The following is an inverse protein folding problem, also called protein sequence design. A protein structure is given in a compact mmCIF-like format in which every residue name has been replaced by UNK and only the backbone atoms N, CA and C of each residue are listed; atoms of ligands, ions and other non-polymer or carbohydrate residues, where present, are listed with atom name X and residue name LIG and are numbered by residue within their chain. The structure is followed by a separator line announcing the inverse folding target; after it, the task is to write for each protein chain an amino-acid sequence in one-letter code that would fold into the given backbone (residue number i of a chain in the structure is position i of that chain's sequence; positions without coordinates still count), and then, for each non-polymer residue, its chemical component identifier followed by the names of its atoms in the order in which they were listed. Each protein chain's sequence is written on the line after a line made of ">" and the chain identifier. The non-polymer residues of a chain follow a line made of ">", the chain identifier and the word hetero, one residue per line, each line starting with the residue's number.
data_IF_806653999307
#
_entry.id   IF_806653999307
#
_cell.length_a   1.000
_cell.length_b   1.000
_cell.length_c   1.000
_cell.angle_alpha   90.00
_cell.angle_beta   90.00
_cell.angle_gamma   90.00
#
_symmetry.space_group_name_H-M   'P 1'
#
loop_
_entity.id
_entity.type
_entity.pdbx_description
1 polymer ?
#
# COMPACT_ATOMS: atom_id res chain seq x y z
N UNK A 1 23.14 -19.86 4.53
CA UNK A 1 23.88 -19.78 3.32
C UNK A 1 23.33 -17.84 3.29
N UNK A 2 24.50 -17.50 3.52
CA UNK A 2 24.78 -15.92 3.69
C UNK A 2 24.77 -15.28 2.32
N UNK A 3 23.34 -14.51 1.85
CA UNK A 3 23.58 -13.67 0.67
C UNK A 3 24.70 -12.50 0.58
N UNK A 4 25.59 -12.75 0.30
CA UNK A 4 26.37 -12.03 0.46
C UNK A 4 26.67 -11.62 -1.16
N UNK A 5 25.53 -10.39 -1.85
CA UNK A 5 25.92 -9.56 -2.87
C UNK A 5 26.89 -8.70 -2.63
N UNK A 6 27.91 -9.31 -2.95
CA UNK A 6 29.17 -8.60 -3.08
C UNK A 6 29.14 -7.61 -4.05
N UNK A 7 28.73 -6.33 -3.73
CA UNK A 7 28.59 -5.57 -4.86
C UNK A 7 30.01 -4.88 -4.70
N UNK A 8 30.64 -4.58 -5.89
CA UNK A 8 31.69 -4.09 -6.22
C UNK A 8 31.65 -2.25 -6.06
N UNK A 9 32.28 -1.58 -5.13
CA UNK A 9 31.81 -0.30 -5.00
C UNK A 9 33.33 0.44 -5.13
N UNK A 10 34.26 0.17 -6.15
CA UNK A 10 35.49 0.63 -6.09
C UNK A 10 35.32 1.90 -6.68
N UNK A 11 35.60 2.85 -5.61
CA UNK A 11 34.90 4.65 -5.60
C UNK A 11 35.90 5.15 -6.64
N UNK A 12 36.96 4.68 -7.05
CA UNK A 12 37.90 4.94 -8.53
C UNK A 12 37.55 5.32 -8.99
N UNK A 13 36.46 4.25 -9.79
CA UNK A 13 35.89 3.69 -11.09
C UNK A 13 34.26 4.29 -11.21
N UNK A 14 33.17 3.73 -9.88
CA UNK A 14 31.86 4.18 -9.93
C UNK A 14 31.87 5.63 -8.56
N UNK A 15 30.81 6.18 -9.27
CA UNK A 15 30.57 7.63 -7.99
C UNK A 15 29.59 6.72 -7.00
N UNK A 16 30.32 6.92 -5.53
CA UNK A 16 29.29 6.47 -4.37
C UNK A 16 27.77 5.89 -4.63
N UNK A 17 27.27 7.32 -5.63
CA UNK A 17 25.73 7.20 -5.90
C UNK A 17 25.01 5.96 -6.17
N UNK A 18 24.70 5.02 -5.89
CA UNK A 18 23.66 3.87 -6.59
C UNK A 18 23.22 4.47 -8.08
N UNK A 19 22.73 5.15 -8.26
CA UNK A 19 21.34 5.56 -9.05
C UNK A 19 22.60 6.26 -10.12
N UNK A 20 23.34 6.48 -9.83
CA UNK A 20 24.47 7.17 -10.73
C UNK A 20 25.30 5.90 -11.66
N UNK A 21 25.76 5.18 -10.35
CA UNK A 21 26.46 3.89 -11.46
C UNK A 21 25.38 3.14 -12.11
N UNK A 22 24.31 2.82 -11.66
CA UNK A 22 23.20 1.98 -12.39
C UNK A 22 23.65 2.83 -14.02
N UNK A 23 23.14 4.00 -13.92
CA UNK A 23 23.00 4.40 -15.44
C UNK A 23 24.23 4.25 -15.85
N UNK A 24 25.95 4.67 -15.79
CA UNK A 24 26.69 4.73 -15.90
C UNK A 24 27.06 2.75 -16.62
N UNK A 25 26.69 2.15 -16.18
CA UNK A 25 26.58 1.09 -16.24
C UNK A 25 25.81 0.33 -17.70
N UNK A 26 24.33 0.84 -17.34
CA UNK A 26 23.79 0.78 -18.49
C UNK A 26 24.62 1.57 -20.00
N UNK A 27 24.71 2.97 -19.89
CA UNK A 27 25.11 3.64 -21.17
C UNK A 27 26.34 2.81 -21.62
N UNK A 28 27.05 2.29 -20.54
CA UNK A 28 28.48 1.61 -21.15
C UNK A 28 27.77 0.33 -21.79
N UNK A 29 26.82 -0.29 -21.51
CA UNK A 29 26.49 -1.68 -21.79
C UNK A 29 25.80 -1.55 -23.19
N UNK A 30 25.27 -0.30 -23.66
CA UNK A 30 24.87 -0.26 -24.69
C UNK A 30 26.23 0.50 -25.85
N UNK A 31 27.15 0.75 -25.25
CA UNK A 31 28.17 1.20 -26.15
C UNK A 31 28.54 2.60 -26.51
N UNK A 32 27.45 3.27 -25.61
CA UNK A 32 27.89 4.89 -25.14
C UNK A 32 29.02 5.60 -25.05
N UNK A 33 29.50 6.29 -25.19
CA UNK A 33 30.88 7.08 -25.28
C UNK A 33 30.75 7.99 -23.62
N UNK A 34 31.21 8.24 -22.49
CA UNK A 34 31.34 9.27 -21.21
C UNK A 34 32.32 9.09 -20.79
N UNK A 35 32.82 10.23 -20.27
CA UNK A 35 33.81 10.35 -19.00
C UNK A 35 34.49 9.06 -18.12
N UNK A 36 34.18 8.10 -17.87
CA UNK A 36 34.44 7.17 -17.10
C UNK A 36 34.10 5.99 -17.81
N UNK A 37 33.92 6.03 -19.48
CA UNK A 37 34.04 4.80 -20.22
C UNK A 37 35.79 3.84 -20.36
N UNK A 38 36.94 4.50 -20.09
CA UNK A 38 37.90 3.94 -20.24
C UNK A 38 38.03 3.31 -18.83
N UNK A 39 37.85 4.12 -17.52
CA UNK A 39 37.92 3.47 -16.19
C UNK A 39 37.15 2.10 -15.80
N UNK A 40 35.65 2.27 -16.62
CA UNK A 40 34.89 1.05 -16.32
C UNK A 40 35.60 -0.26 -16.98
N UNK A 41 36.13 -0.13 -18.78
CA UNK A 41 36.70 -1.07 -19.11
C UNK A 41 38.13 -1.60 -18.65
N UNK A 42 38.72 -0.93 -17.56
CA UNK A 42 40.14 -1.35 -17.29
C UNK A 42 39.63 -2.15 -16.19
N UNK A 43 38.54 -1.22 -15.30
CA UNK A 43 37.84 -2.16 -13.88
C UNK A 43 37.26 -4.04 -14.27
N UNK A 44 36.50 -3.93 -15.33
CA UNK A 44 35.84 -4.69 -15.55
C UNK A 44 37.17 -5.87 -16.50
N UNK A 45 37.85 -5.33 -16.42
CA UNK A 45 39.26 -6.59 -16.87
C UNK A 45 39.80 -7.31 -15.59
N UNK A 46 39.92 -7.00 -14.23
CA UNK A 46 40.11 -6.95 -13.76
C UNK A 46 39.28 -7.79 -12.27
N UNK A 47 38.12 -7.04 -12.58
CA UNK A 47 36.72 -7.19 -11.61
C UNK A 47 35.80 -8.47 -12.13
N UNK A 48 35.73 -9.63 -11.49
CA UNK A 48 34.98 -11.07 -12.21
C UNK A 48 33.09 -10.79 -11.87
N UNK A 49 33.45 -9.86 -10.53
CA UNK A 49 31.68 -9.05 -10.49
C UNK A 49 31.08 -8.56 -11.48
N UNK A 50 32.03 -7.26 -11.55
CA UNK A 50 31.84 -6.52 -12.40
C UNK A 50 31.34 -7.06 -14.02
N UNK A 51 32.25 -7.71 -14.14
CA UNK A 51 32.40 -8.49 -15.80
C UNK A 51 30.90 -9.48 -15.65
N UNK A 52 30.54 -10.39 -14.82
CA UNK A 52 29.75 -10.72 -14.39
C UNK A 52 28.05 -9.87 -14.99
N UNK A 53 28.26 -8.71 -13.91
CA UNK A 53 27.02 -8.10 -13.87
C UNK A 53 27.10 -7.68 -15.32
N UNK A 54 27.78 -6.65 -16.05
CA UNK A 54 27.82 -6.49 -17.54
C UNK A 54 27.54 -7.25 -18.30
N UNK A 55 27.76 -8.73 -18.03
CA UNK A 55 27.59 -9.68 -19.37
C UNK A 55 25.85 -9.79 -18.90
N UNK A 56 25.31 -9.88 -17.73
CA UNK A 56 23.95 -9.40 -17.71
C UNK A 56 23.63 -8.41 -18.11
N UNK A 57 23.60 -7.12 -18.10
CA UNK A 57 23.08 -6.30 -18.66
C UNK A 57 23.53 -6.36 -20.26
N UNK A 58 24.35 -6.61 -20.65
CA UNK A 58 24.53 -6.64 -21.78
C UNK A 58 23.95 -7.76 -23.05
N UNK A 59 23.26 -9.14 -21.99
CA UNK A 59 22.14 -9.93 -22.22
C UNK A 59 20.63 -9.45 -22.88
N UNK A 60 20.44 -8.26 -21.53
CA UNK A 60 18.64 -7.72 -21.43
C UNK A 60 19.24 -6.73 -23.24
N UNK A 61 20.09 -6.16 -22.89
CA UNK A 61 20.08 -5.17 -24.28
C UNK A 61 20.30 -5.66 -25.48
N UNK A 62 20.89 -6.76 -25.68
CA UNK A 62 21.11 -7.43 -26.57
C UNK A 62 19.58 -8.14 -27.11
N UNK A 63 18.83 -8.82 -26.28
CA UNK A 63 17.67 -8.74 -26.71
C UNK A 63 16.90 -8.09 -27.07
N UNK A 64 17.03 -6.89 -26.19
CA UNK A 64 15.79 -5.55 -26.59
C UNK A 64 16.67 -4.79 -28.27
N UNK A 65 18.21 -5.06 -28.56
CA UNK A 65 18.60 -4.85 -30.30
C UNK A 65 17.53 -5.64 -31.20
N UNK A 66 16.99 -6.60 -31.11
CA UNK A 66 16.10 -7.65 -31.69
C UNK A 66 14.69 -6.87 -32.38
N UNK A 67 14.38 -5.68 -31.23
CA UNK A 67 12.87 -5.60 -30.66
C UNK A 67 12.92 -3.57 -31.36
N UNK A 68 12.07 -3.04 -31.75
CA UNK A 68 11.71 -1.52 -32.07
C UNK A 68 13.31 -0.81 -31.08
N UNK A 69 14.06 -0.19 -31.60
CA UNK A 69 15.81 -0.08 -30.71
C UNK A 69 15.40 0.55 -29.67
N UNK A 70 16.49 0.75 -29.02
CA UNK A 70 16.83 1.02 -27.69
C UNK A 70 16.53 2.39 -27.17
N UNK A 71 15.90 3.32 -27.91
CA UNK A 71 14.91 4.44 -27.90
C UNK A 71 13.64 4.39 -27.13
N UNK A 72 12.92 3.34 -27.09
CA UNK A 72 11.96 2.97 -26.74
C UNK A 72 12.01 2.80 -25.30
N UNK A 73 13.09 2.50 -24.69
CA UNK A 73 13.13 2.82 -23.16
C UNK A 73 14.11 4.04 -22.95
N UNK A 74 13.53 5.23 -23.54
CA UNK A 74 12.99 6.56 -23.49
C UNK A 74 12.08 6.56 -22.57
N UNK A 75 12.60 6.66 -21.14
CA UNK A 75 11.64 7.15 -20.18
C UNK A 75 9.99 7.09 -19.92
N UNK A 76 9.65 6.38 -19.81
CA UNK A 76 7.96 6.10 -19.95
C UNK A 76 7.73 7.61 -19.55
N UNK A 77 6.32 8.47 -20.00
CA UNK A 77 6.28 9.55 -19.95
C UNK A 77 5.55 9.16 -18.44
N UNK A 78 5.20 10.65 -17.59
CA UNK A 78 5.20 10.31 -16.45
C UNK A 78 3.34 10.07 -16.29
N UNK A 79 3.11 9.27 -15.12
CA UNK A 79 1.63 8.67 -15.37
C UNK A 79 0.84 10.09 -15.42
N UNK A 80 0.67 11.37 -15.03
CA UNK A 80 0.18 12.65 -15.11
C UNK A 80 -0.42 13.05 -16.79
N UNK A 81 0.99 12.74 -17.41
CA UNK A 81 0.82 12.77 -18.63
C UNK A 81 0.23 11.87 -19.35
N UNK A 82 0.10 10.77 -19.50
CA UNK A 82 -0.73 9.47 -19.71
C UNK A 82 -2.23 9.81 -19.62
N UNK A 83 -2.54 10.16 -18.00
CA UNK A 83 -3.60 10.70 -17.95
C UNK A 83 -4.65 11.83 -18.69
N UNK A 84 -3.43 13.14 -18.90
CA UNK A 84 -4.38 14.13 -19.61
C UNK A 84 -4.59 13.60 -20.60
N UNK A 85 -3.70 12.59 -21.62
CA UNK A 85 -3.40 12.37 -23.03
C UNK A 85 -5.05 11.31 -23.09
N UNK A 86 -5.19 10.54 -21.81
CA UNK A 86 -6.09 9.94 -21.69
C UNK A 86 -7.95 10.47 -21.73
N UNK A 87 -7.66 11.46 -21.03
CA UNK A 87 -8.79 12.25 -21.24
C UNK A 87 -9.07 13.19 -22.06
N UNK A 88 -7.93 12.94 -22.89
CA UNK A 88 -7.91 13.96 -24.34
C UNK A 88 -7.44 15.70 -23.72
N UNK A 89 -7.18 16.01 -22.53
CA UNK A 89 -6.59 17.03 -22.20
C UNK A 89 -5.46 17.70 -23.12
N UNK A 90 -4.37 16.84 -23.20
CA UNK A 90 -3.41 17.27 -24.37
C UNK A 90 -3.48 15.74 -25.75
N UNK A 91 -2.90 16.51 -26.58
CA UNK A 91 -2.77 16.04 -27.90
C UNK A 91 -0.87 16.23 -28.47
N UNK A 92 -0.33 16.08 -27.65
CA UNK A 92 0.91 16.38 -27.91
C UNK A 92 1.71 14.82 -28.56
N UNK A 93 1.96 15.87 -29.75
CA UNK A 93 2.44 14.62 -30.88
C UNK A 93 3.37 13.33 -30.89
N UNK A 94 4.80 13.99 -29.61
CA UNK A 94 5.48 13.24 -28.69
C UNK A 94 4.91 11.79 -28.19
N UNK A 95 4.52 12.18 -27.37
CA UNK A 95 3.16 11.48 -26.42
C UNK A 95 2.56 10.39 -27.39
N UNK A 96 1.76 10.80 -28.24
CA UNK A 96 1.49 9.53 -28.95
C UNK A 96 2.10 8.80 -29.90
N UNK A 97 3.50 9.36 -30.57
CA UNK A 97 4.24 8.71 -31.03
C UNK A 97 4.55 7.88 -29.85
N UNK A 98 5.20 7.81 -28.80
CA UNK A 98 5.60 7.13 -27.33
C UNK A 98 4.45 6.03 -27.34
N UNK A 99 3.08 6.14 -26.99
CA UNK A 99 2.04 5.30 -26.80
C UNK A 99 2.24 4.32 -28.20
N UNK A 100 2.55 4.88 -29.51
CA UNK A 100 2.32 4.18 -30.82
C UNK A 100 3.28 2.74 -30.94
N UNK A 101 4.39 3.50 -29.98
CA UNK A 101 5.03 2.28 -30.32
C UNK A 101 5.91 1.08 -28.71
N UNK A 102 5.26 2.28 -27.24
CA UNK A 102 5.30 1.42 -25.95
C UNK A 102 4.10 0.57 -25.80
N UNK A 103 4.13 -0.93 -25.90
CA UNK A 103 3.31 -1.56 -25.35
C UNK A 103 2.61 -1.43 -24.27
N UNK A 104 3.42 -1.15 -23.22
CA UNK A 104 3.20 -0.64 -21.53
C UNK A 104 2.08 0.53 -21.29
N UNK A 105 2.99 1.62 -22.29
CA UNK A 105 2.20 2.89 -21.76
C UNK A 105 0.81 3.03 -22.99
N UNK A 106 0.34 2.00 -23.75
CA UNK A 106 -0.48 1.82 -24.54
C UNK A 106 -1.68 0.81 -23.93
N UNK A 107 -1.45 0.12 -22.79
CA UNK A 107 -2.21 -0.32 -21.95
C UNK A 107 -2.51 0.65 -21.08
N UNK A 108 -1.79 0.93 -20.31
CA UNK A 108 -1.92 1.80 -19.45
C UNK A 108 -3.11 2.97 -19.82
N UNK A 109 -2.84 3.69 -20.76
CA UNK A 109 -3.96 4.89 -21.94
C UNK A 109 -4.99 4.33 -21.81
N UNK A 110 -5.35 2.84 -22.41
CA UNK A 110 -6.76 1.91 -22.58
C UNK A 110 -6.89 1.79 -21.44
N UNK A 111 -6.68 1.61 -20.34
CA UNK A 111 -6.92 1.00 -19.25
C UNK A 111 -7.52 2.93 -18.27
N UNK A 112 -6.94 3.35 -18.07
CA UNK A 112 -7.38 5.13 -17.77
C UNK A 112 -8.18 5.69 -18.90
N UNK A 113 -8.18 5.05 -20.34
CA UNK A 113 -10.05 5.42 -20.53
C UNK A 113 -11.10 4.47 -20.19
N UNK A 114 -11.15 3.54 -19.63
CA UNK A 114 -11.85 2.72 -19.52
C UNK A 114 -12.59 3.35 -18.14
N UNK A 115 -11.54 3.15 -16.55
CA UNK A 115 -11.83 3.69 -15.48
C UNK A 115 -12.35 5.72 -15.55
N UNK A 116 -11.94 6.23 -16.41
CA UNK A 116 -12.52 7.60 -16.09
C UNK A 116 -14.00 7.60 -16.56
N UNK A 117 -14.41 8.16 -15.38
CA UNK A 117 -15.97 8.21 -15.48
C UNK A 117 -16.14 9.39 -16.41
N UNK A 118 -17.49 8.84 -17.22
CA UNK A 118 -17.89 10.03 -18.07
C UNK A 118 -18.09 11.81 -17.30
N UNK A 119 -16.99 12.58 -18.75
CA UNK A 119 -17.20 13.45 -17.80
C UNK A 119 -18.41 13.70 -18.11
N UNK A 120 -18.78 14.32 -16.76
CA UNK A 120 -20.21 14.89 -16.30
C UNK A 120 -20.38 16.34 -17.10
N UNK A 121 -21.69 16.22 -18.70
CA UNK A 121 -21.67 17.22 -19.39
C UNK A 121 -21.98 18.10 -18.33
N UNK A 122 -21.48 19.44 -19.11
CA UNK A 122 -22.03 20.73 -18.79
C UNK A 122 -23.77 20.64 -18.65
N UNK A 123 -24.34 20.91 -17.69
CA UNK A 123 -25.70 20.65 -17.33
C UNK A 123 -26.37 21.49 -18.20
N UNK A 124 -26.86 20.80 -18.61
CA UNK A 124 -28.23 21.52 -19.56
C UNK A 124 -29.35 22.26 -19.13
N UNK A 125 -29.52 23.36 -19.19
CA UNK A 125 -30.28 24.70 -19.09
C UNK A 125 -31.68 24.67 -18.25
N UNK A 126 -31.82 25.95 -17.20
CA UNK A 126 -32.97 25.41 -15.92
C UNK A 126 -33.75 24.92 -15.89
N UNK A 127 -34.24 23.38 -16.86
CA UNK A 127 -35.40 22.93 -16.69
C UNK A 127 -35.32 21.63 -16.05
N UNK A 128 -33.66 21.41 -16.07
CA UNK A 128 -33.21 20.59 -14.49
C UNK A 128 -33.63 20.53 -13.11
N UNK A 129 -33.64 21.47 -12.81
CA UNK A 129 -34.05 22.54 -11.36
C UNK A 129 -35.18 21.62 -10.15
N UNK A 130 -36.04 21.99 -11.74
CA UNK A 130 -37.10 21.63 -10.81
C UNK A 130 -37.85 20.11 -10.56
N UNK A 131 -36.34 19.19 -11.56
CA UNK A 131 -37.15 17.86 -11.69
C UNK A 131 -35.80 17.29 -10.13
N UNK A 132 -34.70 17.52 -10.04
CA UNK A 132 -33.98 17.41 -8.65
C UNK A 132 -34.29 18.52 -7.38
N UNK A 133 -35.24 19.03 -7.04
CA UNK A 133 -35.77 19.45 -5.88
C UNK A 133 -37.00 18.19 -5.28
N UNK A 134 -37.44 17.55 -6.46
CA UNK A 134 -38.66 16.48 -5.85
C UNK A 134 -37.44 15.12 -5.48
N UNK A 135 -36.61 14.81 -5.65
CA UNK A 135 -35.72 13.92 -5.66
C UNK A 135 -35.03 14.45 -4.24
N UNK A 136 -34.50 15.22 -3.99
CA UNK A 136 -33.78 15.61 -3.15
C UNK A 136 -34.85 15.63 -1.20
N UNK A 137 -36.14 16.05 -1.87
CA UNK A 137 -37.09 15.47 -0.84
C UNK A 137 -37.73 14.47 -0.43
N UNK A 138 -37.67 13.27 -1.39
CA UNK A 138 -37.56 12.34 -0.88
C UNK A 138 -36.07 11.36 -0.46
N UNK A 139 -35.29 11.72 -0.79
CA UNK A 139 -33.76 11.37 -0.19
C UNK A 139 -33.80 11.95 1.36
N UNK A 140 -34.21 13.09 1.81
CA UNK A 140 -34.24 14.23 2.84
C UNK A 140 -35.38 12.73 4.45
N UNK A 141 -36.62 12.19 3.45
CA UNK A 141 -37.49 11.53 4.24
C UNK A 141 -36.85 10.23 4.32
N UNK A 142 -35.84 9.34 3.88
CA UNK A 142 -35.16 8.23 4.55
C UNK A 142 -33.98 8.37 5.18
N UNK A 143 -33.13 9.47 5.44
CA UNK A 143 -32.41 9.79 6.06
C UNK A 143 -32.54 9.20 7.53
N UNK A 144 -33.71 9.53 8.11
CA UNK A 144 -33.92 8.85 9.78
C UNK A 144 -33.79 7.35 10.05
N UNK A 145 -34.20 6.52 8.59
CA UNK A 145 -33.98 5.03 8.70
C UNK A 145 -32.57 4.52 8.61
N UNK A 146 -31.91 5.31 8.08
CA UNK A 146 -30.76 4.61 7.73
C UNK A 146 -29.61 4.90 9.04
N UNK A 147 -30.22 6.24 9.52
CA UNK A 147 -29.38 6.86 11.12
C UNK A 147 -29.60 6.40 12.57
N UNK A 148 -30.73 5.44 12.47
CA UNK A 148 -30.91 4.73 13.59
C UNK A 148 -29.97 3.21 13.60
N UNK A 149 -29.12 3.52 13.28
CA UNK A 149 -28.32 1.66 13.45
C UNK A 149 -28.46 1.78 15.24
N UNK A 150 -29.27 0.81 15.76
CA UNK A 150 -28.92 1.18 17.34
C UNK A 150 -27.48 0.95 17.60
N UNK A 151 -27.57 1.79 19.03
CA UNK A 151 -26.36 2.64 19.55
C UNK A 151 -25.27 0.53 19.60
N UNK A 152 -24.43 0.12 19.01
CA UNK A 152 -24.09 -1.03 19.23
C UNK A 152 -23.95 -1.58 20.73
N UNK A 153 -24.75 -2.83 21.09
CA UNK A 153 -24.94 -2.53 22.25
C UNK A 153 -23.38 -3.03 22.99
N UNK A 154 -22.58 -2.44 23.66
CA UNK A 154 -21.55 -1.97 24.25
C UNK A 154 -21.23 -4.21 24.57
N UNK A 155 -20.14 -4.39 23.73
CA UNK A 155 -19.76 -5.69 23.98
C UNK A 155 -19.61 -5.91 25.25
N UNK A 156 -19.76 -7.00 26.33
CA UNK A 156 -19.65 -7.75 27.40
C UNK A 156 -17.74 -7.47 27.97
N UNK A 157 -17.21 -7.56 26.63
CA UNK A 157 -15.64 -7.12 26.82
C UNK A 157 -14.96 -5.48 26.82
N UNK A 158 -15.75 -4.90 26.94
CA UNK A 158 -15.46 -3.51 26.37
C UNK A 158 -14.34 -2.91 27.25
N UNK A 159 -14.65 -3.25 28.45
CA UNK A 159 -13.60 -2.56 29.67
C UNK A 159 -12.49 -2.85 29.52
N UNK A 160 -12.25 -4.28 28.79
CA UNK A 160 -10.91 -5.22 29.09
C UNK A 160 -10.16 -4.61 27.85
N UNK A 161 -10.85 -3.86 26.70
CA UNK A 161 -10.03 -2.97 25.49
C UNK A 161 -8.59 -2.05 26.13
N UNK A 162 -7.82 -2.43 25.96
CA UNK A 162 -6.19 -1.67 26.24
C UNK A 162 -6.23 -0.69 25.11
N UNK A 163 -5.82 1.07 25.26
CA UNK A 163 -5.42 1.00 23.79
C UNK A 163 -4.09 0.18 22.75
N UNK A 164 -4.02 0.97 22.34
CA UNK A 164 -3.14 0.03 21.16
C UNK A 164 -1.93 0.97 21.20
N UNK A 165 -0.69 0.80 21.84
CA UNK A 165 0.25 1.45 21.26
C UNK A 165 1.04 1.07 20.20
N UNK A 166 1.00 2.43 19.24
CA UNK A 166 2.14 1.95 17.79
C UNK A 166 3.19 1.15 17.23
N UNK A 167 3.13 0.49 17.02
CA UNK A 167 4.44 -0.43 16.54
C UNK A 167 5.15 0.24 14.78
N UNK A 168 5.89 1.08 15.06
CA UNK A 168 5.84 1.41 13.82
C UNK A 168 6.83 0.42 12.89
N UNK A 169 7.97 0.14 13.78
CA UNK A 169 9.02 -1.09 12.82
C UNK A 169 8.02 -2.13 12.45
N UNK A 170 7.09 -2.76 13.50
CA UNK A 170 6.07 -3.85 13.07
C UNK A 170 5.31 -3.92 12.03
N UNK A 171 4.41 -2.64 11.51
CA UNK A 171 3.79 -2.22 10.71
C UNK A 171 4.17 -2.11 9.61
N UNK A 172 5.73 -1.15 9.27
CA UNK A 172 6.63 -0.94 8.31
C UNK A 172 7.03 -2.77 7.72
N UNK A 173 7.65 -3.01 8.43
CA UNK A 173 8.26 -4.32 8.31
C UNK A 173 6.90 -5.25 7.54
N UNK A 174 5.38 -5.08 7.51
CA UNK A 174 4.23 -5.70 6.98
C UNK A 174 3.95 -5.19 5.69
N UNK A 175 4.26 -4.22 5.34
CA UNK A 175 4.50 -3.68 4.17
C UNK A 175 5.48 -3.70 2.87
N UNK A 176 6.15 -4.38 3.49
CA UNK A 176 7.58 -4.93 2.71
C UNK A 176 8.09 -4.52 1.41
N UNK A 177 7.22 -3.32 0.91
CA UNK A 177 7.45 -2.44 -0.14
C UNK A 177 7.94 -1.41 0.23
N UNK A 178 9.58 -0.93 0.09
CA UNK A 178 9.99 0.55 0.58
C UNK A 178 9.45 1.72 -0.08
N UNK A 179 8.90 1.41 -1.63
CA UNK A 179 8.32 2.07 -2.45
C UNK A 179 6.68 2.60 -1.53
N UNK A 180 6.60 2.26 -1.07
CA UNK A 180 4.82 2.33 -0.39
C UNK A 180 5.30 2.92 1.36
N UNK A 181 6.50 2.99 1.67
CA UNK A 181 6.94 3.25 3.06
C UNK A 181 5.89 4.66 3.28
N UNK A 182 6.89 5.84 2.46
CA UNK A 182 6.48 7.12 2.58
C UNK A 182 4.56 7.23 3.04
N UNK A 183 3.66 6.46 2.80
CA UNK A 183 2.05 6.62 2.59
C UNK A 183 2.12 6.01 4.31
N UNK A 184 2.61 4.91 4.42
CA UNK A 184 2.90 4.04 5.69
C UNK A 184 3.48 5.01 6.76
N UNK A 185 4.58 5.72 6.56
CA UNK A 185 4.89 6.43 8.05
C UNK A 185 3.87 8.05 7.81
N UNK A 186 2.93 8.28 7.04
CA UNK A 186 2.44 9.18 6.61
C UNK A 186 1.19 8.93 7.64
N UNK A 187 0.50 7.72 7.45
CA UNK A 187 -0.18 7.36 8.14
C UNK A 187 -0.32 7.01 9.69
N UNK A 188 0.92 6.63 10.09
CA UNK A 188 1.55 6.39 11.23
C UNK A 188 1.64 7.65 12.40
N UNK A 189 2.08 8.97 11.49
CA UNK A 189 2.42 10.15 12.10
C UNK A 189 0.86 10.51 12.44
N UNK A 190 -0.05 10.56 11.02
CA UNK A 190 -1.32 10.60 11.70
C UNK A 190 -1.79 10.48 12.97
N UNK A 191 -1.69 9.35 12.75
CA UNK A 191 -2.02 8.42 13.78
C UNK A 191 -1.69 8.48 15.34
N UNK A 192 -0.37 8.89 15.41
CA UNK A 192 0.01 9.25 16.51
C UNK A 192 -0.38 11.07 17.29
N UNK A 193 -0.69 11.98 16.08
CA UNK A 193 -1.08 12.85 16.12
C UNK A 193 -2.45 12.64 16.14
N UNK A 194 -3.42 11.65 16.69
CA UNK A 194 -4.52 11.30 16.41
C UNK A 194 -5.45 12.04 15.37
N UNK A 195 -5.21 12.22 14.48
CA UNK A 195 -5.65 12.80 13.08
C UNK A 195 -5.55 11.63 12.39
N UNK A 196 -6.96 11.18 12.76
CA UNK A 196 -7.63 10.05 12.30
C UNK A 196 -8.27 9.90 10.78
N UNK A 197 -8.76 10.88 10.08
CA UNK A 197 -8.88 11.44 8.59
C UNK A 197 -7.67 11.56 7.84
N UNK A 198 -6.54 12.06 8.25
CA UNK A 198 -5.27 11.93 7.53
C UNK A 198 -4.82 10.63 7.43
N UNK A 199 -4.77 9.91 8.64
CA UNK A 199 -4.45 8.35 8.44
C UNK A 199 -5.48 7.29 7.78
N UNK A 200 -6.69 7.85 7.79
CA UNK A 200 -7.16 7.25 6.71
C UNK A 200 -6.97 7.06 5.42
N UNK A 201 -6.68 8.50 5.10
CA UNK A 201 -6.26 8.79 3.63
C UNK A 201 -5.31 8.23 2.94
N UNK A 202 -4.16 8.45 3.98
CA UNK A 202 -2.70 7.51 3.29
C UNK A 202 -3.23 6.84 3.35
N UNK A 203 -3.55 5.39 4.02
CA UNK A 203 -3.88 4.28 4.17
C UNK A 203 -4.27 3.75 2.82
N UNK A 204 -5.53 4.85 2.81
CA UNK A 204 -6.17 4.56 1.75
C UNK A 204 -5.23 4.32 -0.21
N UNK A 205 -4.27 5.45 0.09
CA UNK A 205 -3.58 5.72 -0.86
C UNK A 205 -2.50 4.31 -1.08
N UNK A 206 -1.88 3.72 0.26
CA UNK A 206 -1.05 2.79 0.30
C UNK A 206 -1.71 1.22 -0.50
N UNK A 207 -2.98 1.52 0.01
CA UNK A 207 -4.02 0.30 -0.78
C UNK A 207 -4.03 0.90 -2.03
N UNK A 208 -4.84 1.74 -2.16
CA UNK A 208 -4.57 2.00 -3.78
C UNK A 208 -3.36 1.38 -5.16
N UNK A 209 -2.31 1.64 -4.13
CA UNK A 209 -1.54 0.82 -4.94
C UNK A 209 -1.16 -0.31 -4.75
N UNK A 210 -1.36 -0.69 -3.73
CA UNK A 210 -1.37 -2.40 -3.70
C UNK A 210 -2.03 -2.50 -2.11
N UNK A 211 -4.03 -3.39 -2.86
CA UNK A 211 -4.82 -3.58 -2.48
C UNK A 211 -4.96 -4.63 -1.34
N UNK A 212 -4.15 -5.26 -1.50
CA UNK A 212 -3.89 -6.65 -0.43
C UNK A 212 -2.43 -6.59 0.79
N UNK A 213 -2.58 -5.12 0.90
CA UNK A 213 -1.37 -4.93 1.57
C UNK A 213 -1.63 -4.93 3.09
N UNK A 214 -0.74 -5.90 3.92
CA UNK A 214 -1.26 -6.40 5.45
C UNK A 214 -1.33 -4.86 6.45
N UNK A 215 0.07 -4.32 5.56
CA UNK A 215 0.24 -3.15 6.82
C UNK A 215 -0.71 -2.14 6.25
N UNK A 216 -1.04 -1.56 5.19
CA UNK A 216 -1.92 -0.92 4.62
C UNK A 216 -3.78 -1.29 5.43
N UNK A 217 -3.91 -2.84 5.43
CA UNK A 217 -5.29 -2.64 5.96
C UNK A 217 -5.02 -2.72 7.29
N UNK A 218 -4.05 -2.95 8.28
CA UNK A 218 -4.11 -2.64 10.12
C UNK A 218 -4.25 -1.21 9.82
N UNK A 219 -3.12 -0.33 8.86
CA UNK A 219 -3.37 1.26 9.02
C UNK A 219 -4.85 1.58 8.73
N UNK A 220 -5.16 1.23 8.05
CA UNK A 220 -6.73 1.47 7.65
C UNK A 220 -7.65 1.23 8.80
N UNK A 221 -8.09 0.01 8.87
CA UNK A 221 -8.62 -0.60 10.69
C UNK A 221 -8.08 0.48 11.81
N UNK A 222 -6.42 0.65 12.37
CA UNK A 222 -6.34 1.52 13.11
C UNK A 222 -6.89 2.82 13.29
N UNK A 223 -6.77 3.60 11.69
CA UNK A 223 -7.39 4.93 11.58
C UNK A 223 -9.07 4.90 11.83
N UNK A 224 -9.95 3.70 11.44
CA UNK A 224 -11.16 3.72 11.51
C UNK A 224 -11.63 3.63 12.97
N UNK A 225 -10.62 3.12 13.53
CA UNK A 225 -11.14 2.49 14.87
C UNK A 225 -10.95 4.01 15.42
N UNK A 226 -9.70 4.56 15.44
CA UNK A 226 -9.44 6.26 16.25
C UNK A 226 -11.01 7.00 15.82
N UNK A 227 -11.41 6.52 14.63
CA UNK A 227 -12.93 7.22 14.14
C UNK A 227 -14.13 7.41 14.92
N UNK A 228 -13.95 5.75 15.80
CA UNK A 228 -14.63 5.55 16.30
C UNK A 228 -16.06 4.21 15.80
N UNK A 229 -15.45 3.66 14.37
CA UNK A 229 -15.86 2.25 13.77
C UNK A 229 -15.29 1.71 13.52
N UNK A 230 -15.16 0.75 14.83
CA UNK A 230 -15.38 -0.31 15.68
C UNK A 230 -15.23 -1.65 15.32
N UNK A 231 -16.45 -1.60 14.41
CA UNK A 231 -16.66 -2.44 13.42
C UNK A 231 -16.14 -2.68 11.85
N UNK A 232 -16.33 -1.60 11.40
CA UNK A 232 -15.57 -1.29 10.36
C UNK A 232 -14.21 -1.20 10.36
N UNK A 233 -13.32 -1.28 11.23
CA UNK A 233 -12.06 -1.66 11.73
C UNK A 233 -11.61 -2.97 12.01
N UNK A 234 -12.84 -3.68 12.67
CA UNK A 234 -12.36 -5.32 13.08
C UNK A 234 -12.24 -5.58 11.52
N UNK A 235 -13.71 -5.41 10.89
CA UNK A 235 -13.12 -6.58 9.43
C UNK A 235 -12.22 -6.39 8.62
N UNK A 236 -11.56 -4.75 8.50
CA UNK A 236 -10.50 -4.62 7.62
C UNK A 236 -9.13 -5.40 8.38
N UNK A 237 -9.28 -5.35 9.60
CA UNK A 237 -7.83 -5.81 10.25
C UNK A 237 -7.95 -7.67 10.19
N UNK A 238 -9.12 -8.10 9.96
CA UNK A 238 -9.51 -9.67 9.98
C UNK A 238 -9.31 -9.82 8.11
N UNK A 239 -9.50 -9.18 7.26
CA UNK A 239 -8.67 -8.96 6.08
C UNK A 239 -7.22 -9.12 6.44
N UNK A 240 -6.37 -8.36 6.86
CA UNK A 240 -5.17 -8.24 6.52
C UNK A 240 -4.76 -9.73 7.38
N UNK A 241 -5.03 -10.43 8.01
CA UNK A 241 -4.97 -11.64 8.50
C UNK A 241 -5.57 -13.05 6.94
N UNK A 242 -6.35 -12.28 6.46
CA UNK A 242 -6.46 -13.74 5.09
C UNK A 242 -5.96 -13.43 4.46
N UNK A 243 -4.57 -12.25 3.82
CA UNK A 243 -3.79 -12.17 3.27
C UNK A 243 -2.78 -12.91 3.28
N UNK A 244 -2.57 -12.43 4.75
CA UNK A 244 -1.35 -13.26 5.42
C UNK A 244 -1.11 -13.52 6.85
N UNK A 245 -0.73 -14.26 7.60
CA UNK A 245 -0.48 -15.10 8.50
C UNK A 245 0.16 -13.46 9.36
N UNK A 246 -0.53 -13.60 10.65
CA UNK A 246 -0.48 -12.46 11.29
C UNK A 246 0.68 -11.75 12.47
N UNK A 247 1.28 -10.85 12.26
CA UNK A 247 2.50 -10.49 13.06
C UNK A 247 2.01 -10.63 14.78
N UNK A 248 2.81 -10.46 15.85
CA UNK A 248 2.89 -10.29 16.97
C UNK A 248 1.71 -9.01 16.91
N UNK A 249 2.27 -8.46 16.70
CA UNK A 249 1.33 -6.56 16.66
C UNK A 249 -0.19 -6.83 15.96
N UNK A 250 0.06 -7.48 14.59
CA UNK A 250 -1.46 -7.38 14.18
C UNK A 250 -2.41 -8.64 15.22
N UNK A 251 -1.71 -9.53 15.83
CA UNK A 251 -2.89 -10.63 16.46
C UNK A 251 -2.93 -9.30 18.11
N UNK A 252 -2.29 -8.58 18.09
CA UNK A 252 -2.83 -7.99 19.11
C UNK A 252 -3.75 -7.26 19.13
N UNK A 253 -3.39 -5.93 17.69
CA UNK A 253 -4.60 -5.00 17.01
C UNK A 253 -5.63 -6.06 16.90
N UNK A 254 -6.13 -7.01 16.27
CA UNK A 254 -7.28 -7.95 16.17
C UNK A 254 -7.91 -8.29 17.56
N UNK A 255 -6.93 -8.69 18.35
CA UNK A 255 -7.27 -8.88 19.89
C UNK A 255 -8.02 -7.83 20.50
N UNK A 256 -7.82 -6.81 20.20
CA UNK A 256 -8.48 -5.28 20.85
C UNK A 256 -9.47 -5.08 20.74
N UNK A 257 -9.95 -5.52 19.01
CA UNK A 257 -10.70 -5.16 18.27
C UNK A 257 -11.79 -6.03 18.25
N UNK A 258 -11.88 -7.37 18.82
CA UNK A 258 -12.72 -8.51 18.74
C UNK A 258 -13.26 -8.17 20.25
N UNK A 259 -12.69 -7.89 21.12
CA UNK A 259 -12.94 -7.65 22.80
C UNK A 259 -13.96 -6.65 22.55
N UNK A 260 -13.51 -5.68 21.92
CA UNK A 260 -15.03 -4.09 21.63
C UNK A 260 -15.48 -4.65 20.84
N UNK A 261 -15.93 -5.85 20.20
CA UNK A 261 -17.19 -6.04 19.04
C UNK A 261 -17.49 -7.55 19.74
N UNK A 262 -17.17 -7.90 20.56
CA UNK A 262 -17.50 -9.12 21.36
C UNK A 262 -17.58 -10.87 19.91
N UNK A 263 -16.67 -10.24 19.54
CA UNK A 263 -16.22 -11.80 19.16
C UNK A 263 -15.21 -12.83 19.75
N UNK A 264 -15.73 -13.79 20.46
CA UNK A 264 -15.26 -14.58 21.31
C UNK A 264 -14.36 -15.51 20.37
N UNK A 265 -14.89 -15.68 19.77
CA UNK A 265 -13.85 -16.50 18.36
C UNK A 265 -12.94 -16.13 17.89
N UNK A 266 -12.89 -15.05 17.67
CA UNK A 266 -11.35 -13.99 17.66
C UNK A 266 -10.60 -13.84 18.39
N UNK A 267 -11.44 -13.28 19.89
CA UNK A 267 -10.74 -13.44 21.18
C UNK A 267 -10.00 -14.49 21.60
N UNK A 268 -10.23 -15.93 21.43
CA UNK A 268 -9.58 -17.24 21.58
C UNK A 268 -8.51 -17.30 20.74
N UNK A 269 -8.77 -16.72 19.58
CA UNK A 269 -8.06 -17.27 18.66
C UNK A 269 -6.63 -16.67 18.77
N UNK A 270 -6.59 -14.94 18.80
CA UNK A 270 -5.65 -13.94 19.22
C UNK A 270 -4.65 -14.45 20.66
N UNK A 271 -5.75 -14.40 21.46
CA UNK A 271 -4.91 -14.90 23.04
C UNK A 271 -3.70 -16.13 22.49
N UNK A 272 -4.42 -16.91 22.11
CA UNK A 272 -3.90 -18.21 21.47
C UNK A 272 -2.44 -18.35 20.93
N UNK A 273 -2.49 -17.25 20.42
CA UNK A 273 -1.55 -16.74 19.07
C UNK A 273 -0.29 -15.94 19.70
N UNK A 274 -1.29 -15.24 20.74
CA UNK A 274 -0.38 -14.51 21.59
C UNK A 274 0.19 -14.53 22.70
N UNK A 275 -0.11 -15.59 23.14
CA UNK A 275 0.59 -16.74 24.49
C UNK A 275 1.80 -16.95 24.18
N UNK A 276 2.74 -16.97 22.72
CA UNK A 276 3.84 -17.61 22.37
C UNK A 276 4.64 -16.38 22.46
N UNK A 277 4.27 -15.32 22.24
CA UNK A 277 4.96 -14.03 22.39
C UNK A 277 5.33 -13.55 23.44
N UNK A 278 6.66 -12.89 23.48
CA UNK A 278 7.35 -12.56 24.80
C UNK A 278 6.73 -10.84 25.18
N UNK A 279 6.09 -10.21 24.05
CA UNK A 279 5.35 -8.95 24.69
C UNK A 279 4.08 -8.93 25.18
N UNK A 280 3.14 -9.79 24.73
CA UNK A 280 1.69 -10.01 24.97
C UNK A 280 1.61 -11.24 25.69
N UNK A 281 2.55 -12.26 26.24
CA UNK A 281 1.83 -13.70 26.68
C UNK A 281 1.01 -13.54 27.92
N UNK A 282 1.68 -12.72 28.62
CA UNK A 282 1.18 -12.71 30.21
C UNK A 282 -0.29 -12.07 29.56
N UNK A 283 -0.52 -10.56 29.60
CA UNK A 283 -1.89 -10.24 29.59
C UNK A 283 -2.62 -10.74 28.72
N UNK A 284 -2.26 -12.06 27.29
CA UNK A 284 -3.33 -12.61 26.37
C UNK A 284 -4.23 -13.80 27.16
N UNK A 285 -3.05 -14.24 27.80
CA UNK A 285 -3.57 -15.60 29.31
C UNK A 285 -4.79 -14.82 30.66
N UNK A 286 -4.63 -13.66 30.86
CA UNK A 286 -4.73 -13.19 31.71
C UNK A 286 -5.88 -12.68 30.92
N UNK A 287 -6.58 -11.79 29.87
CA UNK A 287 -7.62 -11.77 29.28
C UNK A 287 -8.25 -12.82 28.78
N UNK A 288 -7.94 -13.61 28.37
CA UNK A 288 -8.41 -15.74 28.22
C UNK A 288 -9.23 -16.07 29.56
N UNK A 289 -8.51 -15.62 30.53
CA UNK A 289 -8.99 -16.34 31.85
C UNK A 289 -10.74 -15.46 31.96
N UNK A 290 -10.40 -13.89 32.18
CA UNK A 290 -11.36 -12.88 32.35
C UNK A 290 -12.46 -13.43 31.51
N UNK A 291 -12.28 -13.21 30.12
CA UNK A 291 -13.27 -13.50 29.20
C UNK A 291 -14.04 -14.65 29.13
N UNK A 292 -13.26 -16.08 29.82
CA UNK A 292 -14.47 -17.45 30.09
C UNK A 292 -14.95 -17.04 31.05
N UNK A 293 -14.45 -17.00 32.05
CA UNK A 293 -15.44 -16.80 33.52
C UNK A 293 -16.14 -15.66 33.69
N UNK A 294 -16.44 -14.75 32.85
CA UNK A 294 -17.62 -14.13 32.18
C UNK A 294 -18.56 -14.39 31.45
N UNK A 295 -18.37 -15.58 30.14
CA UNK A 295 -19.25 -16.59 29.83
C UNK A 295 -19.15 -17.60 30.48
N UNK A 296 -18.88 -18.24 31.58
CA UNK A 296 -19.55 -19.33 32.55
C UNK A 296 -20.48 -18.49 33.64
N UNK A 297 -20.48 -17.16 34.08
CA UNK A 297 -20.79 -16.39 34.51
C UNK A 297 -22.89 -16.04 34.33
N UNK A 298 -22.15 -16.07 32.44
CA UNK A 298 -24.12 -15.89 31.88
C UNK A 298 -24.54 -17.28 31.31
N UNK A 299 -23.84 -18.26 31.47
CA UNK A 299 -24.62 -19.84 31.54
C UNK A 299 -25.57 -19.91 32.89
N UNK A 300 -25.12 -19.61 33.80
CA UNK A 300 -25.61 -19.99 35.38
C UNK A 300 -26.97 -18.85 35.59
N UNK A 301 -26.94 -17.64 34.54
CA UNK A 301 -28.31 -16.95 34.64
C UNK A 301 -29.38 -17.27 34.10
#
# INVERSE_FOLDING_TARGET
>A
MTNLKMECTDPAVYPPDPEVREEWLWRHSLGEEFPATEAIRAHQRSCAVCRSEMDQIGRVAGALKGGPGPRILAVCPPPERLSEYAAGISSDPRLARHIGVCPLCRDEVAWLRSTSEPRVLPFPSRRAWLLGAVAAAALLALVPTVLHQPEPGLSLFTDLVQPIALERKAILDDVRNPILNPFAEAALSALEQGNAMAAESEAQRLLAAAPDNPGGLTLLGLARQKRGDIQGAYRIVLRAEEVRPASEFRCWVLLQLALATGDVESIRRECRHLQFHETHRERAIELMEEVEERLAGRARV
#
